data_IF_752713215476
#
_entry.id   IF_752713215476
#
_cell.length_a   1.000
_cell.length_b   1.000
_cell.length_c   1.000
_cell.angle_alpha   90.00
_cell.angle_beta   90.00
_cell.angle_gamma   90.00
#
_symmetry.space_group_name_H-M   'P 1'
#
loop_
_entity.id
_entity.type
_entity.pdbx_description
1 polymer ?
#
# COMPACT_ATOMS: atom_id res chain seq x y z
N UNK A 1 -4.75 -7.44 -0.41
CA UNK A 1 -3.06 -7.20 0.01
C UNK A 1 -2.35 -8.34 -0.02
N UNK A 2 -1.85 -8.89 -0.63
CA UNK A 2 -1.40 -10.57 -1.19
C UNK A 2 -0.30 -11.35 0.25
N UNK A 3 -1.04 -12.27 0.55
CA UNK A 3 -0.64 -13.18 1.94
C UNK A 3 0.80 -13.70 1.41
N UNK A 4 0.66 -14.00 0.13
CA UNK A 4 1.90 -14.84 -0.13
C UNK A 4 3.06 -14.51 -0.36
N UNK A 5 3.23 -12.90 -0.76
CA UNK A 5 4.12 -12.26 -0.83
C UNK A 5 4.89 -12.15 0.21
N UNK A 6 4.26 -11.70 1.37
CA UNK A 6 5.37 -12.15 2.90
C UNK A 6 5.36 -13.19 3.47
N UNK A 7 4.74 -14.15 3.24
CA UNK A 7 5.12 -15.42 3.34
C UNK A 7 6.94 -15.66 2.80
N UNK A 8 7.16 -15.33 1.62
CA UNK A 8 8.20 -15.06 1.43
C UNK A 8 9.46 -14.33 1.52
N UNK A 9 8.64 -12.99 2.02
CA UNK A 9 9.67 -12.14 2.47
C UNK A 9 8.66 -11.11 3.91
N UNK A 10 9.07 -11.77 4.83
CA UNK A 10 8.27 -11.88 6.24
C UNK A 10 8.79 -10.31 6.31
N UNK A 11 9.83 -9.61 5.78
CA UNK A 11 9.56 -8.18 6.42
C UNK A 11 9.32 -7.00 5.63
N UNK A 12 8.25 -7.76 4.26
CA UNK A 12 7.53 -6.80 3.38
C UNK A 12 6.15 -6.89 4.15
N UNK A 13 5.57 -8.01 4.96
CA UNK A 13 4.47 -7.93 5.28
C UNK A 13 3.73 -6.61 5.72
N UNK A 14 4.66 -5.95 6.43
CA UNK A 14 3.93 -5.09 7.57
C UNK A 14 4.06 -3.47 6.78
N UNK A 15 5.13 -3.07 6.26
CA UNK A 15 4.94 -1.87 5.36
C UNK A 15 4.21 -2.08 4.18
N UNK A 16 3.92 -3.39 3.93
CA UNK A 16 2.76 -3.41 3.14
C UNK A 16 1.28 -3.25 3.56
N UNK A 17 0.49 -4.04 4.49
CA UNK A 17 -0.16 -3.77 5.02
C UNK A 17 -0.53 -2.37 5.68
N UNK A 18 0.48 -1.78 6.39
CA UNK A 18 -0.05 -0.21 6.70
C UNK A 18 0.12 0.18 5.69
N UNK A 19 0.39 0.24 4.30
CA UNK A 19 -0.03 1.42 2.97
C UNK A 19 -1.35 0.98 2.89
N UNK A 20 -1.78 0.04 2.55
CA UNK A 20 -3.29 -0.66 1.91
C UNK A 20 -3.70 0.26 3.07
N UNK A 21 -3.93 0.04 4.38
CA UNK A 21 -4.92 0.87 5.09
C UNK A 21 -4.96 2.28 4.86
N UNK A 22 -3.78 3.37 4.36
CA UNK A 22 -3.35 4.82 4.31
C UNK A 22 -4.12 4.81 3.25
N UNK A 23 -3.56 4.10 2.04
CA UNK A 23 -3.85 3.80 0.66
C UNK A 23 -5.90 4.14 0.86
N UNK A 24 -6.25 3.48 1.32
CA UNK A 24 -8.00 3.14 1.61
C UNK A 24 -8.81 3.91 2.13
N UNK A 25 -7.71 5.32 2.82
CA UNK A 25 -8.04 6.25 3.61
C UNK A 25 -8.19 7.33 2.97
N UNK A 26 -7.07 7.29 2.13
CA UNK A 26 -6.40 8.23 1.33
C UNK A 26 -7.61 8.96 0.48
N UNK A 27 -7.90 10.57 0.42
CA UNK A 27 -8.51 10.92 -0.75
C UNK A 27 -7.82 11.47 -1.92
N UNK A 28 -6.56 10.67 -2.38
CA UNK A 28 -5.53 11.19 -3.21
C UNK A 28 -6.54 11.78 -4.39
N UNK A 29 -6.06 13.07 -4.67
CA UNK A 29 -7.08 13.69 -6.00
C UNK A 29 -6.08 13.98 -7.54
N UNK A 30 -5.01 13.97 -7.02
CA UNK A 30 -3.65 14.00 -8.07
C UNK A 30 -2.51 13.12 -7.26
N UNK A 31 -1.48 12.83 -8.22
CA UNK A 31 -0.02 12.91 -7.82
C UNK A 31 0.37 13.31 -7.12
N UNK A 32 0.55 14.84 -6.78
CA UNK A 32 0.73 15.62 -5.89
C UNK A 32 0.43 15.10 -4.26
N UNK A 33 -0.51 15.05 -4.27
CA UNK A 33 -1.00 14.29 -3.01
C UNK A 33 -0.25 13.29 -2.71
N UNK A 34 -0.53 12.48 -3.18
CA UNK A 34 0.72 11.38 -3.12
C UNK A 34 1.94 11.15 -2.69
N UNK A 35 3.01 12.56 -3.74
CA UNK A 35 4.41 12.79 -3.58
C UNK A 35 4.43 13.89 -2.21
N UNK A 36 3.10 14.26 -1.88
CA UNK A 36 3.15 15.03 -0.34
C UNK A 36 3.28 14.07 0.71
N UNK A 37 2.56 12.65 0.31
CA UNK A 37 2.98 12.08 1.92
C UNK A 37 3.62 10.93 1.36
N UNK A 38 4.49 10.78 0.27
CA UNK A 38 5.73 9.62 -0.08
C UNK A 38 6.16 10.45 -0.95
N UNK A 39 7.42 10.99 -0.26
CA UNK A 39 8.14 11.62 -0.77
C UNK A 39 9.34 10.73 -2.08
N UNK A 40 9.19 9.50 -1.62
CA UNK A 40 9.86 8.80 -2.37
C UNK A 40 9.47 7.71 -3.13
N UNK A 41 8.27 8.33 -3.65
CA UNK A 41 7.45 7.07 -4.61
C UNK A 41 7.56 7.80 -5.71
N UNK A 42 8.33 6.60 -6.90
CA UNK A 42 8.26 6.89 -8.21
C UNK A 42 7.00 7.05 -9.09
N UNK A 43 6.76 7.82 -9.89
CA UNK A 43 5.71 8.43 -10.41
C UNK A 43 5.95 7.97 -12.49
N UNK A 44 5.45 6.89 -12.82
CA UNK A 44 5.60 6.14 -14.32
C UNK A 44 4.15 6.99 -15.10
N UNK A 45 4.34 7.42 -15.88
CA UNK A 45 3.36 8.32 -16.62
C UNK A 45 2.26 9.25 -16.12
N UNK A 46 1.18 9.42 -16.02
CA UNK A 46 -0.17 10.23 -15.06
C UNK A 46 -0.60 8.92 -13.75
N UNK A 47 -0.70 8.01 -13.89
CA UNK A 47 -1.39 7.45 -13.22
C UNK A 47 -0.33 6.12 -12.09
N UNK A 48 0.38 5.63 -12.49
CA UNK A 48 1.08 4.67 -12.31
C UNK A 48 1.84 5.26 -11.08
N UNK A 49 2.50 4.57 -9.91
CA UNK A 49 2.85 4.97 -8.70
C UNK A 49 3.60 4.00 -8.05
N UNK A 50 5.29 3.91 -8.06
CA UNK A 50 6.01 2.90 -7.17
C UNK A 50 6.31 3.58 -6.13
N UNK A 51 6.09 2.56 -5.26
CA UNK A 51 5.99 2.59 -3.31
C UNK A 51 7.02 1.79 -3.14
N UNK A 52 8.47 2.21 -2.53
CA UNK A 52 9.55 1.83 -1.69
C UNK A 52 9.09 1.13 -0.56
N UNK A 53 8.90 0.21 -0.47
CA UNK A 53 8.84 -1.20 -0.05
C UNK A 53 9.96 -1.57 0.84
N UNK A 54 10.12 -1.36 1.85
CA UNK A 54 10.98 -2.22 3.51
C UNK A 54 12.55 -1.59 2.94
N UNK A 55 12.31 -0.25 2.85
CA UNK A 55 13.86 0.72 3.24
C UNK A 55 14.05 0.29 1.55
N UNK A 56 13.38 0.54 0.60
CA UNK A 56 13.38 0.26 -0.85
C UNK A 56 14.13 -0.71 -1.34
N UNK A 57 14.01 -1.59 -0.40
CA UNK A 57 14.37 -3.41 -0.74
C UNK A 57 13.34 -3.70 -2.26
N UNK A 58 12.09 -3.17 -1.97
CA UNK A 58 10.99 -3.77 -2.49
C UNK A 58 10.21 -2.81 -3.14
N UNK A 59 9.29 -3.00 -4.33
CA UNK A 59 8.57 -2.45 -5.08
C UNK A 59 7.07 -2.46 -5.33
N UNK A 60 6.40 -1.68 -4.32
CA UNK A 60 4.78 -1.90 -4.48
C UNK A 60 4.31 -1.33 -5.61
N UNK A 61 3.84 -1.57 -7.00
CA UNK A 61 3.68 -0.72 -8.19
C UNK A 61 1.71 -0.61 -8.55
N UNK A 62 1.13 0.54 -8.36
CA UNK A 62 0.31 0.78 -8.58
C UNK A 62 -0.12 1.76 -9.67
N UNK A 63 -1.81 1.41 -9.68
CA UNK A 63 -2.28 2.28 -10.67
C UNK A 63 -3.42 3.04 -9.87
N UNK A 64 -2.85 4.50 -10.13
CA UNK A 64 -4.33 4.87 -8.89
C UNK A 64 -5.14 6.32 -10.32
N UNK A 65 -6.20 5.74 -10.08
CA UNK A 65 -7.35 6.62 -11.01
C UNK A 65 -8.23 7.67 -10.20
N UNK A 66 -7.41 8.44 -10.15
CA UNK A 66 -7.29 9.94 -9.17
C UNK A 66 -9.02 10.65 -9.11
N UNK A 67 -9.47 10.73 -10.19
CA UNK A 67 -11.16 10.76 -10.72
C UNK A 67 -11.94 10.20 -10.09
N UNK A 68 -11.36 8.69 -9.93
CA UNK A 68 -12.47 7.27 -9.33
C UNK A 68 -12.09 7.10 -8.02
N UNK A 69 -11.19 8.23 -7.21
CA UNK A 69 -10.31 6.96 -5.94
C UNK A 69 -10.30 5.64 -5.86
N UNK A 70 -10.16 5.43 -7.32
CA UNK A 70 -9.59 3.90 -7.62
C UNK A 70 -7.97 3.58 -7.41
N UNK A 71 -7.52 2.30 -6.65
CA UNK A 71 -6.18 2.43 -6.65
C UNK A 71 -6.25 0.35 -6.75
N UNK A 72 -5.47 -0.11 -8.07
CA UNK A 72 -5.09 -1.42 -8.39
C UNK A 72 -3.76 -1.89 -8.14
N UNK A 73 -3.71 -2.79 -7.26
CA UNK A 73 -2.02 -3.08 -6.73
C UNK A 73 -1.53 -4.05 -8.12
N UNK A 74 -1.15 -3.66 -8.79
CA UNK A 74 -0.40 -4.23 -10.20
C UNK A 74 1.03 -5.22 -9.85
N UNK A 75 1.56 -5.18 -8.60
CA UNK A 75 2.76 -5.92 -8.59
C UNK A 75 3.34 -5.73 -6.93
N UNK A 76 4.00 -6.71 -6.70
CA UNK A 76 4.84 -6.21 -5.46
C UNK A 76 6.48 -7.31 -5.77
N UNK A 77 7.32 -7.08 -5.52
CA UNK A 77 8.25 -7.32 -5.22
C UNK A 77 9.69 -7.08 -5.29
N UNK A 78 10.70 -7.95 -5.40
CA UNK A 78 12.48 -6.92 -4.92
C UNK A 78 12.46 -6.44 -6.27
N UNK A 79 13.41 -5.55 -6.40
CA UNK A 79 13.97 -4.70 -7.46
C UNK A 79 14.00 -5.71 -8.65
N UNK A 80 14.61 -6.90 -8.50
CA UNK A 80 15.48 -7.79 -9.53
C UNK A 80 14.00 -8.40 -10.43
N UNK A 81 12.86 -9.01 -9.40
CA UNK A 81 11.65 -8.83 -9.97
C UNK A 81 10.94 -7.84 -10.74
N UNK A 82 11.13 -6.45 -10.56
CA UNK A 82 10.80 -5.50 -11.11
C UNK A 82 11.17 -5.30 -12.58
N UNK A 83 12.62 -5.34 -12.32
CA UNK A 83 13.21 -5.29 -13.39
C UNK A 83 12.72 -6.80 -15.21
N UNK A 84 12.58 -7.42 -14.32
CA UNK A 84 11.73 -8.27 -15.03
C UNK A 84 10.64 -8.55 -15.43
N UNK A 85 9.37 -8.16 -14.60
CA UNK A 85 8.00 -7.61 -14.76
C UNK A 85 7.91 -7.48 -16.01
N UNK A 86 8.93 -5.68 -15.85
CA UNK A 86 9.05 -4.42 -17.08
C UNK A 86 9.98 -5.35 -18.92
N UNK A 87 9.43 -7.13 -18.54
CA UNK A 87 9.80 -7.66 -20.15
C UNK A 87 8.79 -8.38 -20.22
N UNK A 88 7.90 -8.84 -18.77
CA UNK A 88 6.61 -10.07 -19.45
C UNK A 88 5.53 -10.19 -19.33
N UNK A 89 4.50 -8.31 -19.31
CA UNK A 89 3.14 -8.96 -18.87
C UNK A 89 2.90 -7.56 -20.13
N UNK A 90 2.39 -7.69 -21.30
CA UNK A 90 1.55 -6.96 -22.37
C UNK A 90 0.45 -7.23 -22.04
N UNK A 91 -0.37 -7.88 -21.83
CA UNK A 91 -2.08 -7.81 -21.12
C UNK A 91 -2.13 -6.46 -19.86
N UNK A 92 -1.21 -6.73 -18.75
CA UNK A 92 -1.13 -5.51 -17.71
C UNK A 92 -0.92 -4.23 -18.27
N UNK A 93 0.32 -4.08 -19.32
CA UNK A 93 0.68 -3.28 -20.15
C UNK A 93 -0.67 -2.32 -20.69
N UNK A 94 -1.32 -3.52 -21.17
CA UNK A 94 -2.73 -2.90 -22.40
C UNK A 94 -3.89 -2.61 -21.59
N UNK A 95 -4.22 -3.35 -20.49
CA UNK A 95 -5.27 -3.22 -19.43
C UNK A 95 -4.92 -1.40 -19.09
N UNK A 96 -3.60 -1.56 -18.72
CA UNK A 96 -3.42 -0.06 -18.18
C UNK A 96 -3.50 1.43 -19.28
N UNK A 97 -3.16 0.90 -20.49
CA UNK A 97 -3.46 1.71 -21.27
C UNK A 97 -5.74 2.34 -21.20
N UNK A 98 -6.09 1.51 -20.92
CA UNK A 98 -7.75 2.08 -20.84
C UNK A 98 -8.10 2.37 -19.17
N UNK A 99 -6.90 2.41 -18.11
CA UNK A 99 -7.40 3.17 -17.37
C UNK A 99 -7.06 4.91 -17.31
N UNK A 100 -6.36 5.33 -18.71
CA UNK A 100 -5.81 6.75 -18.93
C UNK A 100 -7.39 7.08 -19.39
N UNK A 101 -7.74 6.14 -20.61
CA UNK A 101 -9.13 6.70 -21.50
C UNK A 101 -10.01 5.04 -20.98
N UNK A 102 -10.67 4.89 -19.89
CA UNK A 102 -11.57 4.15 -20.23
C UNK A 102 -12.69 3.55 -20.98
N UNK A 103 -12.69 2.82 -21.52
CA UNK A 103 -13.35 2.40 -23.38
C UNK A 103 -15.04 2.33 -22.46
N UNK A 104 -16.09 2.74 -23.47
CA UNK A 104 -17.49 2.92 -23.56
C UNK A 104 -17.56 1.60 -23.16
N UNK A 105 -18.59 1.20 -22.13
CA UNK A 105 -18.92 -0.27 -21.67
C UNK A 105 -19.53 -1.21 -22.61
N UNK A 106 -20.37 -0.39 -23.93
CA UNK A 106 -20.97 -1.06 -25.14
C UNK A 106 -20.03 -1.08 -26.51
N UNK A 107 -18.71 -1.14 -26.19
CA UNK A 107 -17.73 -0.67 -27.42
C UNK A 107 -16.76 -2.56 -27.33
N UNK A 108 -16.25 -2.58 -28.45
CA UNK A 108 -14.99 -3.27 -28.49
C UNK A 108 -13.98 -3.48 -27.67
N UNK A 109 -13.81 -2.46 -27.48
CA UNK A 109 -12.39 -2.19 -26.69
C UNK A 109 -13.16 -2.12 -24.77
N UNK A 110 -14.18 -2.12 -24.63
CA UNK A 110 -15.27 -2.46 -23.47
C UNK A 110 -15.11 -3.50 -23.26
N UNK A 111 -15.96 -4.76 -24.23
CA UNK A 111 -15.81 -5.94 -23.87
C UNK A 111 -13.90 -6.32 -23.76
N UNK A 112 -13.31 -5.84 -24.01
CA UNK A 112 -12.11 -6.33 -23.98
C UNK A 112 -11.38 -5.65 -22.79
N UNK A 113 -11.54 -4.52 -22.34
CA UNK A 113 -11.16 -4.45 -21.05
C UNK A 113 -11.75 -5.13 -19.54
N UNK A 114 -13.26 -5.66 -20.24
CA UNK A 114 -13.87 -6.64 -19.30
C UNK A 114 -13.02 -7.88 -19.04
N UNK A 115 -12.50 -8.24 -20.05
CA UNK A 115 -12.36 -9.80 -20.26
C UNK A 115 -11.01 -9.35 -19.29
N UNK A 116 -9.92 -8.74 -20.00
CA UNK A 116 -8.25 -8.58 -19.16
C UNK A 116 -8.56 -8.15 -18.07
N UNK A 117 -9.40 -7.29 -17.46
CA UNK A 117 -9.70 -7.29 -15.74
C UNK A 117 -10.36 -8.55 -15.55
N UNK A 118 -10.90 -9.22 -16.20
CA UNK A 118 -11.44 -10.74 -15.39
C UNK A 118 -10.42 -11.79 -15.31
N UNK A 119 -9.68 -11.69 -16.07
CA UNK A 119 -8.26 -12.53 -16.43
C UNK A 119 -7.51 -12.25 -15.49
N UNK A 120 -7.25 -10.91 -15.71
CA UNK A 120 -6.52 -10.36 -14.33
C UNK A 120 -6.52 -10.79 -12.30
N UNK A 121 -7.84 -10.39 -12.27
CA UNK A 121 -8.69 -10.49 -11.72
C UNK A 121 -8.31 -12.37 -10.87
N UNK A 122 -8.52 -13.06 -11.69
CA UNK A 122 -8.90 -14.42 -11.67
C UNK A 122 -7.68 -15.19 -11.39
N UNK A 123 -6.44 -14.21 -12.30
CA UNK A 123 -5.36 -14.56 -11.93
C UNK A 123 -4.76 -14.06 -10.72
N UNK A 124 -5.09 -12.96 -10.27
CA UNK A 124 -4.88 -12.32 -8.94
C UNK A 124 -4.93 -13.18 -7.73
N UNK A 125 -6.37 -13.69 -7.64
CA UNK A 125 -7.24 -14.60 -6.64
C UNK A 125 -6.74 -15.84 -6.91
N UNK A 126 -6.54 -16.06 -7.62
CA UNK A 126 -5.49 -17.66 -7.60
C UNK A 126 -4.35 -17.12 -7.21
N UNK A 127 -3.33 -16.24 -7.55
CA UNK A 127 -2.28 -16.42 -7.04
C UNK A 127 -1.94 -15.66 -5.92
N UNK A 128 -2.89 -14.29 -5.78
CA UNK A 128 -2.87 -13.46 -4.46
C UNK A 128 -3.57 -13.33 -3.78
N UNK A 129 -4.28 -13.51 -2.36
CA UNK A 129 -5.41 -13.73 -1.73
C UNK A 129 -5.36 -12.33 -0.96
N UNK A 130 -5.84 -11.69 0.14
CA UNK A 130 -6.11 -10.69 0.98
C UNK A 130 -6.49 -10.80 2.65
N UNK A 131 -5.22 -10.19 3.57
CA UNK A 131 -5.38 -10.24 4.80
C UNK A 131 -5.13 -8.77 6.00
N UNK A 132 -5.27 -9.00 7.04
CA UNK A 132 -5.47 -7.45 7.72
C UNK A 132 -4.23 -7.37 8.85
N UNK A 133 -3.63 -6.04 8.81
CA UNK A 133 -2.47 -5.60 9.56
C UNK A 133 -2.05 -5.91 11.05
N UNK A 134 -0.86 -5.98 10.92
CA UNK A 134 -0.19 -5.92 12.68
C UNK A 134 -0.03 -4.59 12.98
N UNK A 135 -0.43 -3.97 14.30
CA UNK A 135 -0.74 -2.73 14.35
C UNK A 135 0.71 -2.26 15.20
N UNK A 136 1.75 -3.00 15.16
CA UNK A 136 3.59 -1.90 15.26
C UNK A 136 3.50 -1.71 13.84
N UNK A 137 3.25 -2.22 12.88
CA UNK A 137 4.01 -1.95 11.57
C UNK A 137 2.93 -0.93 10.61
N UNK A 138 1.69 -0.36 11.50
CA UNK A 138 1.14 0.55 10.88
C UNK A 138 1.73 1.59 11.60
N UNK A 139 2.13 1.55 12.88
CA UNK A 139 2.94 3.05 13.33
C UNK A 139 4.28 3.09 12.64
N UNK A 140 4.99 1.60 11.90
CA UNK A 140 6.37 2.25 11.47
C UNK A 140 6.20 2.47 10.25
N UNK A 141 5.08 1.80 9.37
CA UNK A 141 5.13 2.52 8.20
C UNK A 141 4.66 4.40 8.36
N UNK A 142 3.27 4.42 9.19
CA UNK A 142 3.45 5.90 9.83
C UNK A 142 4.38 6.58 9.88
N UNK A 143 5.33 6.23 10.47
CA UNK A 143 6.48 6.74 10.56
C UNK A 143 7.16 7.29 9.35
N UNK A 144 7.18 6.21 8.33
CA UNK A 144 8.15 6.37 7.30
C UNK A 144 7.62 6.99 6.75
N UNK A 145 6.43 7.47 6.19
CA UNK A 145 5.63 8.22 5.22
C UNK A 145 5.72 9.13 5.79
N UNK A 146 5.74 9.37 7.18
CA UNK A 146 5.50 10.88 7.63
C UNK A 146 6.74 12.00 7.82
N UNK A 147 7.92 10.93 8.15
CA UNK A 147 9.38 11.18 7.98
C UNK A 147 9.31 11.24 9.21
N UNK A 148 8.53 10.48 10.64
CA UNK A 148 8.16 10.78 12.06
C UNK A 148 9.54 10.06 12.78
N UNK A 149 10.35 10.30 14.01
CA UNK A 149 10.82 10.06 14.64
C UNK A 149 10.63 9.24 15.53
N UNK A 150 11.16 8.84 16.48
CA UNK A 150 10.63 7.55 17.93
C UNK A 150 10.19 8.65 18.60
N UNK A 151 10.85 9.53 19.16
CA UNK A 151 10.04 10.83 19.85
C UNK A 151 8.54 11.54 19.30
N UNK A 152 8.86 11.75 18.21
CA UNK A 152 7.37 11.97 17.59
C UNK A 152 5.44 11.40 18.01
N UNK A 153 5.63 9.86 18.52
CA UNK A 153 4.77 8.73 19.08
C UNK A 153 4.82 8.87 20.34
N UNK A 154 5.84 9.56 21.45
CA UNK A 154 5.84 10.16 22.95
C UNK A 154 4.35 10.43 23.32
N UNK A 155 3.75 11.70 22.64
CA UNK A 155 2.45 12.13 22.94
C UNK A 155 1.25 11.23 22.92
N UNK A 156 1.36 10.12 21.96
CA UNK A 156 0.41 9.46 21.69
C UNK A 156 0.87 8.04 22.33
N UNK A 157 1.81 7.02 22.53
CA UNK A 157 1.91 6.56 23.49
C UNK A 157 2.51 6.34 24.78
N UNK A 158 3.25 7.43 25.23
CA UNK A 158 3.73 7.54 26.35
C UNK A 158 5.36 8.06 26.29
N UNK A 159 5.94 7.66 27.59
CA UNK A 159 7.75 7.96 27.76
C UNK A 159 8.06 7.32 26.37
N UNK A 160 9.54 7.12 26.22
CA UNK A 160 10.18 7.17 25.18
C UNK A 160 10.72 5.25 25.86
N UNK A 161 10.93 4.88 26.60
CA UNK A 161 11.24 3.82 26.95
C UNK A 161 9.80 3.04 26.89
N UNK A 162 8.59 3.46 26.96
CA UNK A 162 7.38 3.16 26.46
C UNK A 162 7.03 3.03 25.10
N UNK A 163 7.53 3.83 24.58
CA UNK A 163 7.30 3.56 22.69
C UNK A 163 8.51 2.72 22.28
N UNK A 164 9.99 2.36 22.70
CA UNK A 164 10.54 1.27 22.28
C UNK A 164 10.07 -0.07 22.66
N UNK A 165 9.65 -0.11 24.04
CA UNK A 165 8.46 -1.48 24.52
C UNK A 165 7.34 -2.15 22.97
N UNK A 166 7.00 -0.86 22.79
CA UNK A 166 5.53 -1.04 22.20
C UNK A 166 6.54 -1.56 20.60
N UNK A 167 7.24 -0.24 19.74
CA UNK A 167 7.79 -1.00 18.77
C UNK A 167 8.50 -2.43 18.55
N UNK A 168 9.14 -2.47 19.69
CA UNK A 168 9.86 -4.14 19.37
C UNK A 168 8.63 -5.40 20.35
N UNK A 169 7.22 -4.89 20.10
CA UNK A 169 6.44 -5.68 20.24
C UNK A 169 6.61 -6.35 22.06
N UNK A 170 7.48 -5.99 22.95
CA UNK A 170 7.51 -6.57 24.01
C UNK A 170 6.44 -5.92 25.22
N UNK A 171 5.73 -5.04 24.75
CA UNK A 171 4.15 -4.34 25.45
C UNK A 171 2.85 -4.46 24.24
N UNK A 172 1.79 -4.80 24.12
CA UNK A 172 0.53 -4.30 23.63
C UNK A 172 0.37 -2.45 23.44
N UNK A 173 -0.51 -2.54 22.59
CA UNK A 173 -1.39 -1.29 22.45
C UNK A 173 -2.62 -1.26 23.31
N UNK A 174 -2.90 -0.30 24.47
CA UNK A 174 -4.05 -0.09 25.29
C UNK A 174 -4.92 0.87 24.65
N UNK A 175 -6.32 0.32 24.56
CA UNK A 175 -6.98 1.30 23.63
C UNK A 175 -6.92 2.85 23.52
N UNK A 176 -6.45 3.09 24.68
CA UNK A 176 -6.26 4.60 25.13
C UNK A 176 -5.08 4.43 23.85
N UNK A 177 -3.97 3.78 23.78
CA UNK A 177 -2.83 4.63 22.83
C UNK A 177 -3.41 3.96 21.17
N UNK A 178 -4.38 3.21 20.71
CA UNK A 178 -4.97 3.08 20.27
C UNK A 178 -5.72 4.44 19.65
N UNK A 179 -6.20 4.86 20.35
CA UNK A 179 -7.25 6.18 20.19
C UNK A 179 -6.30 7.47 19.60
N UNK A 180 -5.17 7.07 20.75
CA UNK A 180 -4.47 8.30 20.48
C UNK A 180 -3.82 8.41 18.98
N UNK A 181 -2.96 6.95 18.46
CA UNK A 181 -2.42 7.12 17.62
C UNK A 181 -3.57 7.25 16.30
N UNK A 182 -4.79 6.95 16.55
CA UNK A 182 -5.63 6.85 15.41
C UNK A 182 -5.47 8.71 15.31
N UNK A 183 -6.04 9.67 15.97
CA UNK A 183 -6.07 10.81 16.29
C UNK A 183 -4.93 11.64 16.10
N UNK A 184 -3.93 11.32 16.45
CA UNK A 184 -2.87 12.28 16.40
C UNK A 184 -1.91 12.26 15.11
N UNK A 185 -2.23 10.87 14.69
CA UNK A 185 -1.00 10.59 13.37
C UNK A 185 -1.85 10.03 12.10
N UNK A 186 -3.34 9.67 12.59
CA UNK A 186 -3.96 9.37 11.39
C UNK A 186 -4.44 7.47 11.08
N UNK A 187 -3.91 7.20 11.92
CA UNK A 187 -3.78 6.02 11.47
C UNK A 187 -4.67 4.85 12.11
N UNK A 188 -5.45 4.02 10.89
CA UNK A 188 -6.55 3.05 10.98
C UNK A 188 -6.82 2.05 12.33
N UNK A 189 -7.81 2.91 13.02
CA UNK A 189 -8.13 1.95 14.10
C UNK A 189 -8.23 0.02 14.40
N UNK A 190 -8.40 0.15 12.73
CA UNK A 190 -8.92 -1.29 12.62
C UNK A 190 -7.14 -2.28 12.48
N UNK A 191 -6.34 -1.20 11.81
CA UNK A 191 -5.15 -1.71 11.61
C UNK A 191 -4.44 -1.95 13.14
N UNK A 192 -4.75 -1.27 14.06
CA UNK A 192 -4.15 -0.74 15.60
C UNK A 192 -4.69 -2.09 16.28
N UNK A 193 -5.86 -2.74 16.23
CA UNK A 193 -6.82 -3.86 17.23
C UNK A 193 -6.01 -4.95 16.80
N UNK A 194 -5.07 -5.51 15.73
CA UNK A 194 -4.50 -6.48 15.82
C UNK A 194 -5.87 -7.77 15.74
N UNK A 195 -5.17 -9.06 15.64
CA UNK A 195 -6.19 -10.24 16.10
C UNK A 195 -5.50 -10.94 17.26
#
# INVERSE_FOLDING_TARGET
MRPRYWERFPECEQPLKAWHDEARRATWASPHDIRSCYASASFIGSSRVVFNIKGNSHRLIVDVTYQRQMIYIKFIGTHAEYDRIDVATNALRELEAYFENEPALDSEEGDRFEILATLVEAYEAKHYPIELPDPIEAIRFRMEQGGLTVKDLVPSIGQLNRVYEVLNRKRGLTLEMIRNLHRDLGIPAESLIGR
#
